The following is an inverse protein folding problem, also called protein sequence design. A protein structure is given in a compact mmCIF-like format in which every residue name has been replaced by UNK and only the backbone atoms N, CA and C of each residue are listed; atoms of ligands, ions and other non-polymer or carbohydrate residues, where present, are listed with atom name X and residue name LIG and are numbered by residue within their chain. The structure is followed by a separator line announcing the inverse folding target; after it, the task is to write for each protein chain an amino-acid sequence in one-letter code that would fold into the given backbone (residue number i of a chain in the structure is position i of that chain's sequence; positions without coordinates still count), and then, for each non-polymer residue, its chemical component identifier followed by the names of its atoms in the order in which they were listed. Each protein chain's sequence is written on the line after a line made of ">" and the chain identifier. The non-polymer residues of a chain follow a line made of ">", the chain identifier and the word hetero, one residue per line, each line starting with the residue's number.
data_IF_838759838019
#
_entry.id   IF_838759838019
#
_cell.length_a   1.000
_cell.length_b   1.000
_cell.length_c   1.000
_cell.angle_alpha   90.00
_cell.angle_beta   90.00
_cell.angle_gamma   90.00
#
_symmetry.space_group_name_H-M   'P 1'
#
loop_
_entity.id
_entity.type
_entity.pdbx_description
1 polymer ?
#
# COMPACT_ATOMS: atom_id res chain seq x y z
N UNK A 1 5.46 2.64 -6.92
CA UNK A 1 4.43 3.64 -7.20
C UNK A 1 3.99 4.31 -6.01
N UNK A 2 3.55 5.67 -5.67
CA UNK A 2 2.97 6.64 -4.72
C UNK A 2 1.80 6.37 -4.50
N UNK A 3 1.19 6.05 -3.07
CA UNK A 3 -0.42 6.10 -2.68
C UNK A 3 -0.52 7.09 -1.56
N UNK A 4 -1.25 8.63 -2.00
CA UNK A 4 -1.34 9.30 -0.79
C UNK A 4 -3.23 9.09 -0.54
N UNK A 5 -3.52 8.68 0.35
CA UNK A 5 -4.92 8.77 1.22
C UNK A 5 -5.12 10.10 2.24
N UNK A 6 -5.82 10.81 2.30
CA UNK A 6 -6.71 12.05 2.43
C UNK A 6 -7.74 11.80 3.71
N UNK A 7 -6.60 11.62 4.85
CA UNK A 7 -7.47 11.41 6.28
C UNK A 7 -8.07 12.59 6.97
N UNK A 8 -9.01 13.22 6.67
CA UNK A 8 -8.86 14.62 7.35
C UNK A 8 -9.99 14.44 9.00
N UNK A 9 -8.71 14.57 9.57
CA UNK A 9 -9.12 14.82 11.65
C UNK A 9 -8.89 12.84 11.94
N UNK A 10 -8.36 12.23 11.03
CA UNK A 10 -7.96 11.50 12.24
C UNK A 10 -7.05 11.05 12.43
N UNK A 11 -6.88 10.95 13.58
CA UNK A 11 -5.53 10.28 14.43
C UNK A 11 -5.01 9.12 13.85
N UNK A 12 -3.31 9.40 13.90
CA UNK A 12 -2.71 7.89 13.38
C UNK A 12 -2.46 6.87 13.66
N UNK A 13 -3.28 6.71 15.33
CA UNK A 13 -3.76 5.33 15.74
C UNK A 13 -4.67 4.90 15.62
N UNK A 14 -5.53 5.75 14.94
CA UNK A 14 -6.70 5.41 14.58
C UNK A 14 -6.86 4.56 12.61
N UNK A 15 -5.64 4.54 12.06
CA UNK A 15 -5.58 4.25 10.46
C UNK A 15 -5.04 3.43 10.99
N UNK A 16 -5.14 1.92 9.77
CA UNK A 16 -4.86 0.52 9.32
C UNK A 16 -4.63 0.82 8.19
N UNK A 17 -3.11 0.41 7.74
CA UNK A 17 -3.25 0.63 6.27
C UNK A 17 -2.39 -0.87 5.70
N UNK A 18 -2.74 -1.79 5.14
CA UNK A 18 -1.93 -3.25 4.81
C UNK A 18 -1.74 -3.43 3.30
N UNK A 19 -0.72 -3.89 2.57
CA UNK A 19 -0.13 -3.62 1.51
C UNK A 19 -0.21 -5.12 0.96
N UNK A 20 -0.03 -5.69 0.05
CA UNK A 20 -0.15 -7.11 -0.65
C UNK A 20 0.72 -6.69 -1.77
N UNK A 21 1.28 -7.58 -2.39
CA UNK A 21 2.04 -7.15 -3.81
C UNK A 21 0.93 -6.69 -4.53
N UNK A 22 -0.14 -6.75 -5.07
CA UNK A 22 -1.11 -6.93 -5.95
C UNK A 22 -2.36 -5.97 -5.65
N UNK A 23 -2.18 -5.55 -4.36
CA UNK A 23 -2.92 -4.30 -3.62
C UNK A 23 -3.05 -3.52 -2.10
N UNK A 24 -3.69 -2.93 -1.85
CA UNK A 24 -3.81 -2.60 -1.12
C UNK A 24 -4.94 -2.29 0.02
N UNK A 25 -5.27 -2.01 1.05
CA UNK A 25 -6.62 -2.15 1.95
C UNK A 25 -6.30 -1.06 2.92
N UNK A 26 -7.22 0.26 3.17
CA UNK A 26 -7.24 0.86 4.37
C UNK A 26 -8.07 1.08 5.27
N UNK A 27 -8.05 0.81 6.53
CA UNK A 27 -9.28 1.35 7.42
C UNK A 27 -8.64 2.62 8.38
N UNK A 28 -9.88 3.28 8.54
CA UNK A 28 -9.85 4.49 9.15
C UNK A 28 -10.97 4.55 10.04
N UNK A 29 -10.61 5.01 11.72
CA UNK A 29 -12.25 5.10 12.27
C UNK A 29 -12.20 6.66 12.70
N UNK A 30 -13.42 6.91 13.22
CA UNK A 30 -13.26 8.53 13.62
C UNK A 30 -15.25 8.74 14.81
N UNK A 31 -14.96 8.96 15.78
CA UNK A 31 -16.19 8.46 16.27
C UNK A 31 -17.03 7.95 16.40
N UNK A 32 -16.34 6.35 16.33
CA UNK A 32 -17.23 5.25 16.10
C UNK A 32 -17.71 5.28 14.76
N UNK A 33 -17.30 5.57 13.76
CA UNK A 33 -17.51 5.72 12.28
C UNK A 33 -16.42 4.55 11.44
N UNK A 34 -16.37 4.05 10.66
CA UNK A 34 -15.16 3.23 9.86
C UNK A 34 -15.00 4.01 9.12
N UNK A 35 -14.10 3.94 7.87
CA UNK A 35 -14.28 4.24 6.86
C UNK A 35 -13.16 3.42 6.28
N UNK A 36 -13.74 2.71 5.03
CA UNK A 36 -12.72 1.15 4.69
C UNK A 36 -12.67 1.60 2.95
N UNK A 37 -11.14 1.26 2.44
CA UNK A 37 -11.36 0.86 0.87
C UNK A 37 -10.44 0.08 0.54
N UNK A 38 -10.64 -0.45 -0.49
CA UNK A 38 -9.30 -1.50 -1.37
C UNK A 38 -9.41 -1.55 -2.73
N UNK A 39 -7.98 -1.08 -3.03
CA UNK A 39 -7.56 -1.04 -4.05
C UNK A 39 -6.79 -2.31 -5.07
N UNK A 40 -6.50 -2.72 -5.89
CA UNK A 40 -6.12 -3.67 -6.95
C UNK A 40 -4.80 -2.75 -7.27
N UNK A 41 -3.74 -2.87 -7.61
CA UNK A 41 -2.68 -2.72 -8.08
C UNK A 41 -2.18 -3.82 -9.58
N UNK A 42 -2.01 -3.19 -11.03
CA UNK A 42 -2.10 -3.85 -11.94
C UNK A 42 -0.66 -4.84 -12.02
N UNK A 43 1.06 -4.18 -11.27
CA UNK A 43 1.93 -4.71 -11.01
C UNK A 43 2.40 -5.14 -9.74
N UNK A 44 3.01 -5.91 -9.46
CA UNK A 44 3.34 -6.38 -7.97
C UNK A 44 4.30 -5.64 -7.80
N UNK A 45 3.98 -4.98 -6.58
CA UNK A 45 5.10 -4.27 -5.76
C UNK A 45 5.99 -5.35 -4.58
N UNK A 46 6.98 -4.51 -4.36
CA UNK A 46 8.28 -5.44 -3.45
C UNK A 46 7.58 -4.65 -2.09
N UNK A 47 6.61 -5.26 -1.52
CA UNK A 47 6.67 -4.63 0.12
C UNK A 47 7.25 -4.62 0.77
N UNK A 48 8.17 -5.28 0.86
CA UNK A 48 9.16 -5.01 2.25
C UNK A 48 10.11 -3.96 2.00
N UNK A 49 10.44 -2.90 0.91
CA UNK A 49 10.94 -1.90 0.57
C UNK A 49 9.86 -0.75 0.53
N UNK A 50 8.54 -1.26 0.92
CA UNK A 50 8.01 0.39 1.29
C UNK A 50 8.14 1.08 2.37
N UNK A 51 7.61 2.56 2.36
CA UNK A 51 7.98 3.18 3.36
C UNK A 51 6.54 4.43 3.32
N UNK A 52 6.44 4.86 4.49
CA UNK A 52 5.16 5.55 4.76
C UNK A 52 5.89 6.44 5.49
N UNK A 53 5.05 7.69 5.44
CA UNK A 53 4.55 8.93 6.39
C UNK A 53 3.34 9.30 6.78
N UNK A 54 3.08 10.01 8.24
CA UNK A 54 1.57 10.75 8.23
C UNK A 54 2.15 11.54 8.37
N UNK A 55 1.88 12.88 7.29
CA UNK A 55 1.85 14.29 8.07
C UNK A 55 0.83 14.89 7.42
N UNK A 56 0.68 16.20 7.97
CA UNK A 56 -0.64 17.08 7.67
C UNK A 56 -2.38 16.35 7.26
N UNK A 57 -2.07 15.21 7.78
CA UNK A 57 -3.89 14.64 7.43
C UNK A 57 -4.12 13.35 6.43
N UNK A 58 -2.65 13.26 5.53
CA UNK A 58 -2.34 12.61 4.15
C UNK A 58 -1.24 11.08 4.62
N UNK A 59 -1.68 10.06 4.39
CA UNK A 59 -1.07 8.65 4.72
C UNK A 59 -0.24 9.26 3.19
N UNK A 60 1.14 8.96 3.27
CA UNK A 60 1.85 9.05 1.92
C UNK A 60 2.64 7.54 2.28
N UNK A 61 2.64 6.64 1.08
CA UNK A 61 2.99 5.03 0.63
C UNK A 61 4.05 5.14 -0.30
N UNK A 62 4.94 5.02 -0.52
CA UNK A 62 6.23 4.96 -1.40
C UNK A 62 6.65 3.33 -1.54
N UNK A 63 6.12 2.73 -2.57
CA UNK A 63 6.36 1.41 -2.53
C UNK A 63 6.98 0.91 -4.13
N UNK A 64 8.61 0.72 -3.84
CA UNK A 64 8.56 0.23 -5.60
C UNK A 64 7.74 -0.64 -6.33
N UNK A 65 7.72 -0.90 -7.64
CA UNK A 65 7.51 -2.15 -8.67
C UNK A 65 8.50 -3.39 -8.49
N UNK A 66 7.90 -4.68 -8.50
CA UNK A 66 9.22 -5.57 -7.96
C UNK A 66 9.61 -5.89 -9.64
N UNK A 67 11.23 -6.47 -10.07
CA UNK A 67 11.69 -6.17 -10.79
C UNK A 67 11.28 -7.48 -11.26
N UNK A 68 10.92 -6.98 -12.91
CA UNK A 68 10.18 -8.20 -13.82
C UNK A 68 11.50 -9.11 -13.54
N UNK A 69 11.12 -10.39 -13.48
CA UNK A 69 11.26 -12.05 -13.50
C UNK A 69 12.54 -11.98 -12.25
N UNK A 70 12.55 -10.88 -11.44
CA UNK A 70 13.24 -11.12 -9.91
C UNK A 70 13.66 -12.54 -9.55
N UNK A 71 12.74 -13.30 -9.20
CA UNK A 71 12.61 -14.52 -8.74
C UNK A 71 12.53 -15.65 -9.99
N UNK A 72 12.35 -15.35 -11.45
CA UNK A 72 12.49 -16.25 -12.27
C UNK A 72 13.31 -17.21 -12.46
N UNK A 73 13.23 -18.52 -13.26
CA UNK A 73 14.08 -19.38 -13.52
C UNK A 73 14.41 -19.51 -14.89
N UNK A 74 15.87 -19.52 -15.26
CA UNK A 74 15.52 -20.46 -16.73
C UNK A 74 15.10 -21.39 -17.70
N UNK A 75 14.92 -21.27 -18.26
CA UNK A 75 13.90 -22.76 -18.46
C UNK A 75 15.06 -22.74 -20.20
N UNK A 76 14.89 -24.23 -20.20
CA UNK A 76 15.95 -24.69 -21.28
C UNK A 76 14.42 -25.43 -22.20
N UNK A 77 15.23 -25.05 -23.31
CA UNK A 77 13.98 -25.34 -24.67
C UNK A 77 15.05 -26.48 -25.09
N UNK A 78 14.18 -27.62 -25.98
CA UNK A 78 14.74 -28.40 -26.61
C UNK A 78 14.29 -28.37 -27.61
#
# INVERSE_FOLDING_TARGET
>A
MKIEVILPGIEKENISFKLGEDGFYVKATKKGVEYVDSYSICFPVNTDKAATTYSSRILKVTVPYQEPFENAVDVKIE
#
